data_IF_301239105588
#
_entry.id   IF_301239105588
#
_cell.length_a   1.000
_cell.length_b   1.000
_cell.length_c   1.000
_cell.angle_alpha   90.00
_cell.angle_beta   90.00
_cell.angle_gamma   90.00
#
_symmetry.space_group_name_H-M   'P 1'
#
loop_
_entity.id
_entity.type
_entity.pdbx_description
1 polymer ?
#
# COMPACT_ATOMS: atom_id res chain seq x y z
N UNK A 1 -14.70 20.65 12.87
CA UNK A 1 -13.75 19.69 12.19
C UNK A 1 -12.63 21.20 12.21
N UNK A 2 -11.53 21.36 12.69
CA UNK A 2 -10.55 21.78 12.20
C UNK A 2 -9.93 21.68 11.00
N UNK A 3 -9.19 22.55 10.18
CA UNK A 3 -8.59 22.12 8.92
C UNK A 3 -7.56 21.29 8.97
N UNK A 4 -7.13 21.39 10.37
CA UNK A 4 -5.49 20.19 10.20
C UNK A 4 -6.00 18.67 10.76
N UNK A 5 -7.19 18.75 11.38
CA UNK A 5 -7.87 17.13 11.47
C UNK A 5 -8.04 16.54 10.44
N UNK A 6 -8.46 16.99 9.10
CA UNK A 6 -8.62 16.56 7.64
C UNK A 6 -7.17 16.72 7.23
N UNK A 7 -6.26 17.52 7.43
CA UNK A 7 -5.05 16.96 6.74
C UNK A 7 -4.48 15.70 7.10
N UNK A 8 -4.16 15.81 8.91
CA UNK A 8 -4.18 14.57 9.51
C UNK A 8 -4.66 13.11 8.87
N UNK A 9 -5.80 12.81 8.81
CA UNK A 9 -6.29 12.08 8.24
C UNK A 9 -6.16 11.74 6.58
N UNK A 10 -5.71 12.78 5.83
CA UNK A 10 -5.24 12.78 4.44
C UNK A 10 -3.90 12.06 4.18
N UNK A 11 -3.20 12.36 5.76
CA UNK A 11 -1.96 12.06 5.77
C UNK A 11 -2.29 10.23 5.58
N UNK A 12 -2.55 9.70 6.86
CA UNK A 12 -2.93 8.56 7.40
C UNK A 12 -3.33 7.63 6.29
N UNK A 13 -4.49 8.30 5.05
CA UNK A 13 -4.74 7.99 4.03
C UNK A 13 -3.53 7.67 3.39
N UNK A 14 -2.79 8.81 3.13
CA UNK A 14 -1.29 8.06 2.21
C UNK A 14 -0.58 7.88 2.76
N UNK A 15 -0.20 7.29 4.18
CA UNK A 15 0.60 6.29 4.58
C UNK A 15 -0.07 5.43 4.38
N UNK A 16 -1.16 4.89 4.61
CA UNK A 16 -1.78 3.86 4.27
C UNK A 16 -1.59 2.89 3.13
N UNK A 17 -2.24 4.32 2.59
CA UNK A 17 -1.85 3.56 0.93
C UNK A 17 -0.16 2.90 0.27
N UNK A 18 0.64 3.99 0.68
CA UNK A 18 2.66 3.85 0.56
C UNK A 18 2.22 2.71 1.16
N UNK A 19 2.56 2.14 2.31
CA UNK A 19 2.35 1.11 3.01
C UNK A 19 1.81 -0.50 2.17
N UNK A 20 0.86 -0.14 2.09
CA UNK A 20 0.37 -1.29 1.29
C UNK A 20 0.14 -1.44 -0.23
N UNK A 21 0.98 -0.46 -0.78
CA UNK A 21 1.19 -0.90 -2.55
C UNK A 21 2.80 -1.27 -2.36
N UNK A 22 3.45 -0.99 -1.24
CA UNK A 22 4.84 -1.31 -1.36
C UNK A 22 5.77 -2.74 -1.01
N UNK A 23 4.77 -3.84 -1.33
CA UNK A 23 5.37 -5.23 -1.26
C UNK A 23 5.82 -5.60 -0.35
N UNK A 24 5.05 -4.92 1.01
CA UNK A 24 5.60 -5.08 2.13
C UNK A 24 7.14 -4.46 2.57
N UNK A 25 7.42 -3.78 1.84
CA UNK A 25 8.98 -3.29 1.91
C UNK A 25 9.38 -2.54 2.69
N UNK A 26 8.17 -1.37 3.19
CA UNK A 26 7.68 -0.51 4.64
C UNK A 26 7.99 -1.21 5.45
N UNK A 27 7.16 -1.99 5.52
CA UNK A 27 7.17 -2.87 7.28
C UNK A 27 7.81 -3.78 7.25
N UNK A 28 8.69 -4.47 6.13
CA UNK A 28 9.68 -5.61 6.76
C UNK A 28 10.70 -5.23 7.90
N UNK A 29 11.19 -3.86 7.72
CA UNK A 29 11.94 -4.04 9.28
C UNK A 29 11.75 -3.99 10.33
N UNK A 30 10.06 -4.12 10.59
CA UNK A 30 9.18 -3.74 11.24
C UNK A 30 8.42 -5.35 11.49
N UNK A 31 8.19 -6.40 10.95
CA UNK A 31 7.58 -7.45 11.02
C UNK A 31 8.34 -8.52 10.11
N UNK A 32 8.94 -8.22 9.65
CA UNK A 32 9.54 -8.97 8.60
C UNK A 32 8.78 -9.96 7.51
N UNK A 33 9.40 -11.16 7.12
CA UNK A 33 8.09 -11.54 5.71
C UNK A 33 6.68 -11.86 6.15
N UNK A 34 6.62 -11.56 7.42
CA UNK A 34 4.63 -10.95 7.26
C UNK A 34 4.79 -10.09 6.40
N UNK A 35 5.39 -9.43 6.42
CA UNK A 35 4.65 -7.44 5.75
C UNK A 35 4.78 -8.22 4.16
N UNK A 36 5.20 -9.35 3.37
CA UNK A 36 4.80 -9.50 1.98
C UNK A 36 3.50 -10.63 2.02
N UNK A 37 3.36 -11.11 3.08
CA UNK A 37 2.19 -11.94 2.99
C UNK A 37 1.30 -11.26 3.04
N UNK A 38 0.82 -10.57 3.84
CA UNK A 38 -0.33 -8.84 3.92
C UNK A 38 0.06 -8.27 3.25
N UNK A 39 0.46 -7.80 1.84
CA UNK A 39 0.12 -7.07 0.72
C UNK A 39 -0.81 -7.21 -0.34
N UNK A 40 -2.35 -7.25 0.19
CA UNK A 40 -3.31 -7.50 -0.86
C UNK A 40 -3.10 -6.41 -1.56
N UNK A 41 -2.96 -4.72 -1.17
CA UNK A 41 -4.07 -4.08 -2.47
C UNK A 41 -2.62 -3.84 -3.21
N UNK A 42 -1.27 -4.38 -2.94
CA UNK A 42 -0.20 -4.45 -3.93
C UNK A 42 -1.20 -5.54 -4.93
N UNK A 43 -1.08 -6.91 -4.59
CA UNK A 43 -1.73 -7.98 -5.39
C UNK A 43 -2.78 -7.65 -6.33
N UNK A 44 -3.95 -7.22 -5.25
CA UNK A 44 -4.89 -6.36 -6.02
C UNK A 44 -4.82 -5.62 -7.10
N UNK A 45 -3.17 -4.25 -7.51
CA UNK A 45 -2.99 -3.79 -8.32
C UNK A 45 -2.50 -4.46 -9.08
N UNK A 46 -1.77 -5.54 -9.07
CA UNK A 46 -0.96 -5.98 -9.94
C UNK A 46 -1.48 -6.84 -10.59
N UNK A 47 -2.66 -7.81 -10.09
CA UNK A 47 -3.44 -8.60 -10.57
C UNK A 47 -4.52 -7.57 -11.93
N UNK A 48 -4.97 -6.63 -11.24
CA UNK A 48 -5.79 -5.67 -12.15
C UNK A 48 -4.88 -5.41 -13.70
N UNK A 49 -3.51 -5.41 -13.58
CA UNK A 49 -2.83 -4.97 -14.65
C UNK A 49 -2.37 -6.10 -15.33
N UNK A 50 -2.49 -7.70 -15.21
CA UNK A 50 -2.36 -8.62 -16.13
C UNK A 50 -3.61 -8.75 -16.42
N UNK A 51 -5.17 -8.69 -15.45
CA UNK A 51 -6.38 -8.33 -16.54
C UNK A 51 -6.61 -7.44 -17.63
N UNK A 52 -5.81 -6.36 -17.38
CA UNK A 52 -5.75 -4.84 -18.66
C UNK A 52 -4.50 -5.30 -19.58
N UNK A 53 -3.71 -6.53 -19.18
CA UNK A 53 -2.69 -6.75 -20.32
C UNK A 53 -1.46 -5.61 -20.19
N UNK A 54 -1.92 -5.11 -19.08
CA UNK A 54 -0.49 -4.22 -18.93
C UNK A 54 0.96 -4.69 -18.70
N UNK A 55 1.87 -4.64 -18.71
CA UNK A 55 3.40 -5.22 -18.66
C UNK A 55 3.38 -4.99 -17.43
N UNK A 56 4.23 -5.63 -16.31
CA UNK A 56 4.45 -6.02 -15.01
C UNK A 56 5.92 -6.75 -15.74
N UNK A 57 6.66 -6.37 -14.06
CA UNK A 57 7.98 -6.76 -14.12
C UNK A 57 8.15 -8.65 -13.95
#
# INVERSE_FOLDING_TARGET
>A
MPLWSWLTVALLLLVLFASLSASGALLAPLVGEAAGATDYLHELAHDGRHLLAVPCH
#
